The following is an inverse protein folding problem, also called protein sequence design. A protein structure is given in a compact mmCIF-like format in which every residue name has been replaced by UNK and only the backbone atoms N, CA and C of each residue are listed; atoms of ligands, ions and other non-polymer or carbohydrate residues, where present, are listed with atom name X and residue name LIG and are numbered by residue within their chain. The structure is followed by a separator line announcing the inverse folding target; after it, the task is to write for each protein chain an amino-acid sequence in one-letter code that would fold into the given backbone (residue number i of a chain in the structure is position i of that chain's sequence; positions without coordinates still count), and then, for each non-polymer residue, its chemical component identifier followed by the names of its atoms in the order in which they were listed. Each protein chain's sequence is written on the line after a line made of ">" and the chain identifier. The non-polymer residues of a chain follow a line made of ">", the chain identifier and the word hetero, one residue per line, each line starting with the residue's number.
data_IF_077945095837
#
_entry.id   IF_077945095837
#
_cell.length_a   1.000
_cell.length_b   1.000
_cell.length_c   1.000
_cell.angle_alpha   90.00
_cell.angle_beta   90.00
_cell.angle_gamma   90.00
#
_symmetry.space_group_name_H-M   'P 1'
#
loop_
_entity.id
_entity.type
_entity.pdbx_description
1 polymer ?
#
# COMPACT_ATOMS: atom_id res chain seq x y z
N UNK A 1 -3.12 -6.63 7.71
CA UNK A 1 -4.10 -6.71 7.88
C UNK A 1 -4.60 -5.54 8.85
N UNK A 2 -5.84 -4.84 7.82
CA UNK A 2 -5.87 -3.33 8.66
C UNK A 2 -7.80 -3.54 9.22
N UNK A 3 -8.07 -2.41 9.78
CA UNK A 3 -9.76 -2.29 10.27
C UNK A 3 -10.54 -2.42 8.57
N UNK A 4 -10.10 -1.27 8.01
CA UNK A 4 -10.58 -1.11 7.02
C UNK A 4 -11.19 -3.35 6.03
N UNK A 5 -9.83 -3.57 6.19
CA UNK A 5 -10.19 -4.77 5.75
C UNK A 5 -11.17 -5.56 6.62
N UNK A 6 -11.26 -5.54 7.88
CA UNK A 6 -11.73 -6.04 9.04
C UNK A 6 -13.28 -6.27 9.09
N UNK A 7 -13.34 -4.65 8.48
CA UNK A 7 -15.00 -3.97 7.81
C UNK A 7 -15.43 -4.60 6.85
N UNK A 8 -14.58 -4.87 5.64
CA UNK A 8 -14.88 -5.69 4.48
C UNK A 8 -15.66 -6.82 5.12
N UNK A 9 -14.60 -7.80 5.01
CA UNK A 9 -14.76 -9.42 6.00
C UNK A 9 -16.16 -9.08 6.00
N UNK A 10 -16.75 -8.23 6.87
CA UNK A 10 -17.88 -8.40 7.81
C UNK A 10 -18.99 -8.10 6.87
N UNK A 11 -18.69 -7.96 6.06
CA UNK A 11 -19.92 -7.92 5.16
C UNK A 11 -19.62 -8.85 3.94
N UNK A 12 -18.66 -9.35 3.03
CA UNK A 12 -17.81 -10.09 1.81
C UNK A 12 -17.67 -11.48 2.92
N UNK A 13 -17.74 -11.24 3.73
CA UNK A 13 -17.72 -13.07 4.52
C UNK A 13 -16.25 -13.52 3.73
N UNK A 14 -15.42 -12.75 3.17
CA UNK A 14 -14.18 -13.38 2.75
C UNK A 14 -13.45 -13.67 4.28
N UNK A 15 -12.59 -14.99 3.67
CA UNK A 15 -11.28 -15.35 5.43
C UNK A 15 -10.42 -14.51 4.96
N UNK A 16 -9.30 -14.45 6.30
CA UNK A 16 -8.26 -13.53 6.08
C UNK A 16 -7.92 -14.20 5.04
N UNK A 17 -6.33 -13.11 4.63
CA UNK A 17 -5.44 -13.45 3.54
C UNK A 17 -4.23 -14.38 4.67
N UNK A 18 -3.69 -15.73 4.23
CA UNK A 18 -2.51 -16.24 4.93
C UNK A 18 -1.48 -15.75 3.79
N UNK A 19 -1.65 -15.42 2.79
CA UNK A 19 -0.18 -15.01 1.39
C UNK A 19 0.95 -14.69 1.95
N UNK A 20 0.86 -13.00 2.78
CA UNK A 20 1.75 -12.64 3.31
C UNK A 20 2.87 -13.59 4.76
N UNK A 21 2.29 -14.65 4.93
CA UNK A 21 3.10 -15.65 6.03
C UNK A 21 3.44 -16.84 5.29
N UNK A 22 3.03 -16.97 4.43
CA UNK A 22 3.54 -17.83 3.41
C UNK A 22 4.96 -17.40 2.57
N UNK A 23 4.90 -15.72 2.05
CA UNK A 23 5.55 -15.08 1.14
C UNK A 23 6.65 -15.11 2.82
N UNK A 24 6.65 -14.69 4.01
CA UNK A 24 7.59 -14.90 4.74
C UNK A 24 8.26 -16.27 4.92
N UNK A 25 7.34 -17.07 5.39
CA UNK A 25 7.43 -18.28 5.47
C UNK A 25 8.93 -18.95 3.83
N UNK A 26 8.46 -18.72 2.65
CA UNK A 26 9.31 -19.10 1.90
C UNK A 26 10.57 -18.34 1.93
N UNK A 27 10.60 -16.45 2.06
CA UNK A 27 11.68 -15.96 2.33
C UNK A 27 12.85 -16.33 3.26
N UNK A 28 12.07 -16.85 4.67
CA UNK A 28 12.79 -17.15 5.24
C UNK A 28 13.16 -18.83 5.36
N UNK A 29 13.02 -19.87 4.31
CA UNK A 29 13.53 -20.80 3.68
C UNK A 29 12.36 -22.20 4.90
N UNK A 30 11.78 -21.43 5.82
CA UNK A 30 10.83 -22.37 7.00
C UNK A 30 9.79 -23.31 6.63
N UNK A 31 9.41 -24.60 6.90
CA UNK A 31 9.00 -25.67 6.88
C UNK A 31 7.81 -25.17 6.81
N UNK A 32 6.74 -25.77 5.71
CA UNK A 32 5.19 -25.20 5.63
C UNK A 32 4.13 -26.05 6.81
N UNK A 33 4.03 -24.71 8.24
CA UNK A 33 3.08 -24.78 8.99
C UNK A 33 1.69 -24.63 8.55
N UNK A 34 0.56 -25.25 9.48
CA UNK A 34 -1.12 -25.05 8.65
C UNK A 34 -1.10 -23.27 9.53
N UNK A 35 -2.16 -22.96 8.61
CA UNK A 35 -2.25 -21.49 8.64
C UNK A 35 -2.94 -20.97 10.49
N UNK A 36 -3.12 -21.52 10.95
CA UNK A 36 -3.51 -21.60 12.06
C UNK A 36 -2.33 -20.96 13.28
N UNK A 37 -1.27 -21.74 12.48
CA UNK A 37 0.14 -21.22 13.25
C UNK A 37 1.04 -20.66 12.74
N UNK A 38 0.66 -19.94 11.95
CA UNK A 38 1.05 -18.78 11.01
C UNK A 38 0.49 -17.32 11.00
N UNK A 39 0.22 -17.33 12.20
CA UNK A 39 -0.16 -16.00 12.60
C UNK A 39 1.22 -15.12 13.01
N UNK A 40 1.88 -15.05 13.99
CA UNK A 40 2.74 -14.33 14.20
C UNK A 40 3.81 -14.08 12.68
N UNK A 41 4.02 -15.08 12.01
CA UNK A 41 4.58 -14.58 10.59
C UNK A 41 3.19 -13.80 9.68
N UNK A 42 2.52 -13.81 9.89
CA UNK A 42 1.47 -13.14 9.23
C UNK A 42 1.25 -10.91 9.82
N UNK A 43 1.07 -11.34 10.72
CA UNK A 43 1.70 -10.17 11.66
C UNK A 43 3.00 -9.38 11.39
N UNK A 44 4.57 -10.49 11.38
CA UNK A 44 5.45 -9.71 11.25
C UNK A 44 5.48 -9.48 9.65
N UNK A 45 4.96 -10.13 8.94
CA UNK A 45 4.71 -9.49 7.52
C UNK A 45 4.05 -8.00 7.49
N UNK A 46 2.90 -8.13 7.92
CA UNK A 46 2.09 -6.90 7.36
C UNK A 46 3.00 -5.62 8.41
N UNK A 47 3.41 -5.88 9.53
CA UNK A 47 3.99 -5.12 10.32
C UNK A 47 5.06 -4.58 9.72
N UNK A 48 6.30 -5.48 9.07
CA UNK A 48 7.78 -5.26 8.60
C UNK A 48 7.23 -4.28 7.58
N UNK A 49 6.34 -4.87 6.50
CA UNK A 49 6.50 -4.17 5.34
C UNK A 49 5.49 -2.53 5.87
N UNK A 50 4.49 -2.56 6.91
CA UNK A 50 3.63 -1.07 6.88
C UNK A 50 5.12 -0.32 7.55
N UNK A 51 6.03 -0.78 8.47
CA UNK A 51 6.98 0.05 8.91
C UNK A 51 8.18 0.91 7.87
N UNK A 52 8.23 -0.20 6.92
CA UNK A 52 9.46 -0.18 5.55
C UNK A 52 8.57 1.02 4.98
N UNK A 53 7.47 0.61 4.30
CA UNK A 53 6.84 1.88 3.62
C UNK A 53 6.55 3.05 4.30
N UNK A 54 6.02 3.00 5.31
CA UNK A 54 5.59 4.04 6.68
C UNK A 54 6.97 5.14 6.26
N UNK A 55 8.59 4.42 6.62
CA UNK A 55 9.60 5.11 6.36
C UNK A 55 9.59 5.94 4.73
N UNK A 56 9.48 4.91 3.73
CA UNK A 56 9.92 5.36 2.17
C UNK A 56 8.65 6.69 2.13
N UNK A 57 7.33 6.19 2.73
CA UNK A 57 6.18 7.38 2.73
C UNK A 57 6.79 8.88 3.27
N UNK A 58 7.69 8.77 4.56
CA UNK A 58 7.97 9.65 5.08
C UNK A 58 9.21 10.64 4.24
N UNK A 59 9.74 9.83 3.63
CA UNK A 59 10.98 10.09 2.80
C UNK A 59 10.16 11.00 1.53
N UNK A 60 9.40 10.19 0.62
CA UNK A 60 8.51 10.98 -0.15
C UNK A 60 8.21 12.40 0.34
N UNK A 61 7.19 12.18 1.93
CA UNK A 61 7.01 13.60 1.66
C UNK A 61 7.90 14.51 2.12
N UNK A 62 9.23 14.32 2.81
CA UNK A 62 10.12 15.41 2.82
C UNK A 62 10.76 15.96 1.37
N UNK A 63 10.47 14.99 0.41
CA UNK A 63 10.63 14.90 -1.11
C UNK A 63 9.85 15.93 -1.75
N UNK A 64 8.68 16.18 -1.36
CA UNK A 64 7.65 17.22 -1.91
C UNK A 64 6.80 16.26 -2.49
N UNK A 65 7.02 14.92 -2.65
CA UNK A 65 5.58 13.67 -3.21
C UNK A 65 4.70 13.32 -1.73
N UNK A 66 4.17 14.88 -1.65
CA UNK A 66 2.95 14.97 -0.77
C UNK A 66 1.26 15.27 -1.66
N UNK A 67 0.37 15.25 -1.11
CA UNK A 67 -1.21 15.12 -1.06
C UNK A 67 -1.71 13.97 -2.09
N UNK A 68 -2.90 13.90 -2.77
CA UNK A 68 -3.24 13.27 -3.25
C UNK A 68 -2.66 12.43 -4.69
N UNK A 69 -1.60 13.05 -5.25
CA UNK A 69 -0.85 12.94 -6.01
C UNK A 69 0.31 12.06 -5.70
N UNK A 70 1.00 12.36 -4.36
CA UNK A 70 2.10 11.55 -3.93
C UNK A 70 1.52 10.50 -3.39
N UNK A 71 0.17 10.65 -2.53
CA UNK A 71 -0.37 9.34 -2.02
C UNK A 71 -0.65 8.40 -3.40
N UNK A 72 -1.24 8.85 -4.09
CA UNK A 72 -1.46 7.74 -5.37
C UNK A 72 -0.25 7.30 -5.69
N UNK A 73 0.86 8.03 -5.66
CA UNK A 73 2.60 7.40 -6.12
C UNK A 73 2.73 6.40 -5.14
N UNK A 74 2.55 6.74 -4.08
CA UNK A 74 2.56 5.67 -2.82
C UNK A 74 1.75 4.45 -2.94
N UNK A 75 0.64 4.52 -3.37
CA UNK A 75 -0.49 3.15 -3.46
C UNK A 75 0.17 2.56 -4.44
N UNK A 76 1.29 2.72 -5.59
CA UNK A 76 1.86 2.30 -6.59
C UNK A 76 2.98 1.18 -5.82
N UNK A 77 3.77 2.05 -5.42
CA UNK A 77 4.76 1.75 -4.64
C UNK A 77 3.92 0.24 -3.53
N UNK A 78 3.08 0.76 -2.99
CA UNK A 78 2.22 -0.40 -2.00
C UNK A 78 2.13 -1.52 -2.62
N UNK A 79 1.57 -1.40 -3.71
CA UNK A 79 1.02 -2.54 -4.43
C UNK A 79 2.33 -3.36 -5.30
N UNK A 80 3.60 -2.66 -5.69
CA UNK A 80 5.00 -3.96 -5.99
C UNK A 80 5.38 -3.95 -4.64
N UNK A 81 5.07 -3.53 -3.72
CA UNK A 81 6.00 -4.36 -2.47
C UNK A 81 4.91 -5.71 -2.08
N UNK A 82 3.61 -5.77 -1.98
CA UNK A 82 3.16 -6.98 -2.07
C UNK A 82 3.06 -8.28 -2.98
N UNK A 83 2.95 -7.14 -4.29
CA UNK A 83 3.31 -8.72 -5.40
C UNK A 83 4.44 -8.61 -5.83
N UNK A 84 5.28 -8.24 -5.73
CA UNK A 84 6.87 -8.86 -6.03
C UNK A 84 7.06 -9.69 -5.12
N UNK A 85 7.29 -9.87 -4.02
CA UNK A 85 7.95 -11.23 -3.32
C UNK A 85 6.58 -11.88 -2.84
N UNK A 86 5.32 -11.48 -2.91
CA UNK A 86 4.12 -13.36 -3.46
C UNK A 86 4.05 -13.87 -4.11
N UNK A 87 4.61 -13.02 -5.64
CA UNK A 87 4.63 -13.49 -6.87
C UNK A 87 5.81 -14.21 -6.88
N UNK A 88 7.58 -13.36 -6.91
CA UNK A 88 8.26 -14.17 -6.69
C UNK A 88 8.81 -15.79 -5.55
N UNK A 89 7.97 -15.71 -4.56
CA UNK A 89 7.97 -16.56 -3.88
C UNK A 89 6.99 -18.31 -4.15
N UNK A 90 5.89 -17.52 -5.28
CA UNK A 90 4.93 -18.10 -5.68
C UNK A 90 4.00 -18.49 -4.64
N UNK A 91 3.99 -17.87 -3.82
CA UNK A 91 2.57 -17.91 -2.52
C UNK A 91 1.63 -17.14 -2.98
N UNK A 92 1.65 -16.13 -4.20
CA UNK A 92 0.83 -15.26 -4.91
C UNK A 92 0.34 -15.83 -6.53
N UNK A 93 -0.39 -15.80 -6.75
CA UNK A 93 -0.19 -15.37 -8.24
C UNK A 93 -0.65 -13.66 -8.60
N UNK A 94 0.00 -13.75 -10.00
CA UNK A 94 -0.38 -12.01 -10.58
C UNK A 94 -1.67 -12.01 -10.56
N UNK A 95 -2.07 -10.39 -10.41
CA UNK A 95 -3.17 -9.61 -9.96
C UNK A 95 -4.16 -10.23 -11.14
N UNK A 96 -3.86 -9.82 -12.52
CA UNK A 96 -4.75 -9.93 -13.96
C UNK A 96 -4.90 -11.34 -13.56
N UNK A 97 -4.67 -12.56 -13.11
CA UNK A 97 -5.64 -13.68 -12.81
C UNK A 97 -6.57 -14.22 -11.88
N UNK A 98 -6.48 -12.96 -11.24
CA UNK A 98 -7.62 -13.12 -10.24
C UNK A 98 -9.49 -12.87 -10.67
N UNK A 99 -10.29 -13.15 -9.77
CA UNK A 99 -11.56 -12.62 -9.87
C UNK A 99 -11.51 -10.80 -9.68
N UNK A 100 -12.47 -10.45 -10.54
CA UNK A 100 -12.47 -8.89 -10.59
C UNK A 100 -12.95 -8.19 -9.59
N UNK A 101 -13.63 -8.67 -8.46
CA UNK A 101 -13.91 -8.55 -7.64
C UNK A 101 -13.29 -8.48 -6.50
N UNK A 102 -11.76 -9.23 -6.56
CA UNK A 102 -11.20 -9.35 -5.35
C UNK A 102 -9.77 -7.98 -5.75
N UNK A 103 -9.29 -8.31 -7.10
CA UNK A 103 -8.88 -6.73 -7.55
C UNK A 103 -9.25 -5.74 -7.40
N UNK A 104 -10.41 -5.64 -7.53
CA UNK A 104 -11.21 -4.29 -6.77
C UNK A 104 -10.69 -4.14 -5.42
N UNK A 105 -11.49 -5.16 -4.71
CA UNK A 105 -11.10 -4.72 -3.40
C UNK A 105 -9.45 -4.68 -2.94
N UNK A 106 -8.30 -4.88 -3.28
CA UNK A 106 -7.09 -5.15 -3.00
C UNK A 106 -6.97 -3.62 -3.14
N UNK A 107 -7.43 -3.11 -4.21
CA UNK A 107 -6.82 -1.84 -4.95
C UNK A 107 -7.56 -0.78 -4.09
N UNK A 108 -8.82 -1.30 -3.13
CA UNK A 108 -9.64 -0.29 -2.62
C UNK A 108 -8.83 -0.42 -1.11
N UNK A 109 -8.18 -1.32 -0.89
CA UNK A 109 -7.50 -1.72 0.54
C UNK A 109 -6.13 -0.87 0.56
N UNK A 110 -5.66 -1.27 -0.89
CA UNK A 110 -4.50 -0.05 -0.77
C UNK A 110 -4.26 1.05 -1.22
N UNK A 111 -5.68 1.36 -1.49
CA UNK A 111 -5.84 3.23 -1.73
C UNK A 111 -5.97 3.83 -0.05
N UNK A 112 -6.94 3.16 0.79
CA UNK A 112 -7.04 3.23 1.44
C UNK A 112 -6.11 3.13 2.80
N UNK A 113 -5.28 2.63 2.46
CA UNK A 113 -3.71 2.59 3.30
C UNK A 113 -2.86 3.98 3.03
N UNK A 114 -2.70 3.82 1.76
CA UNK A 114 -2.05 5.06 1.01
C UNK A 114 -2.46 6.46 1.27
N UNK A 115 -4.05 6.50 0.88
CA UNK A 115 -4.36 7.62 1.27
C UNK A 115 -3.94 8.22 3.18
N UNK A 116 -4.47 7.15 4.25
CA UNK A 116 -4.41 7.62 4.91
C UNK A 116 -3.02 7.78 6.01
N UNK A 117 -1.90 6.57 5.14
CA UNK A 117 -0.70 6.58 5.39
C UNK A 117 0.01 8.54 4.67
N UNK A 118 -0.41 8.64 4.08
CA UNK A 118 -0.02 9.92 3.14
C UNK A 118 -0.38 11.00 3.67
N UNK A 119 -1.76 11.06 4.34
CA UNK A 119 -2.16 12.31 5.19
C UNK A 119 -1.27 12.40 6.32
N UNK A 120 -1.03 11.21 6.88
CA UNK A 120 -0.26 11.03 8.57
C UNK A 120 0.84 11.41 8.11
N UNK A 121 1.59 11.08 6.90
CA UNK A 121 2.91 11.23 6.63
C UNK A 121 2.88 13.02 6.59
N UNK A 122 1.84 13.32 5.88
CA UNK A 122 2.12 15.38 5.10
C UNK A 122 1.99 15.97 6.38
N UNK A 123 0.88 15.51 7.46
CA UNK A 123 0.67 16.07 8.68
C UNK A 123 2.33 16.12 9.89
N UNK A 124 2.91 15.27 9.70
CA UNK A 124 3.94 14.77 10.39
C UNK A 124 5.54 15.52 10.48
N UNK A 125 5.55 15.47 8.95
CA UNK A 125 6.78 15.55 8.29
C UNK A 125 7.16 16.77 7.57
N UNK A 126 8.07 18.02 7.94
CA UNK A 126 7.77 18.99 7.29
C UNK A 126 8.23 18.99 6.24
N UNK A 127 7.61 19.49 4.93
CA UNK A 127 7.87 19.62 3.50
C UNK A 127 7.97 20.80 2.87
N UNK A 128 8.88 20.65 1.70
CA UNK A 128 8.42 21.98 0.72
C UNK A 128 7.19 22.70 0.48
N UNK A 129 7.71 24.20 1.27
CA UNK A 129 6.31 24.66 1.39
C UNK A 129 5.39 24.71 -0.30
N UNK A 130 4.45 24.29 -0.25
CA UNK A 130 3.60 24.51 -1.35
C UNK A 130 2.35 26.11 -1.35
N UNK A 131 3.70 26.62 -1.42
CA UNK A 131 2.82 28.26 -2.58
C UNK A 131 2.84 27.59 -3.72
N UNK A 132 1.36 27.66 -3.96
CA UNK A 132 0.62 27.95 -5.48
C UNK A 132 1.76 28.72 -6.05
N UNK A 133 2.24 28.15 -7.14
CA UNK A 133 3.05 29.32 -8.04
C UNK A 133 2.10 30.18 -8.48
N UNK A 134 1.34 31.68 -7.78
CA UNK A 134 0.90 32.19 -8.83
C UNK A 134 1.11 32.33 -9.87
N UNK A 135 0.33 31.62 -11.25
CA UNK A 135 0.53 31.69 -12.66
C UNK A 135 -0.41 32.85 -12.97
N UNK A 136 0.15 34.05 -13.74
CA UNK A 136 -0.23 35.12 -14.87
C UNK A 136 -1.38 34.09 -15.33
N UNK A 137 -2.76 34.27 -14.97
CA UNK A 137 -3.66 33.74 -15.79
C UNK A 137 -3.06 33.83 -17.35
N UNK A 138 -3.64 32.44 -17.95
CA UNK A 138 -3.76 32.42 -19.48
C UNK A 138 -4.74 33.17 -19.92
N UNK A 139 -4.64 34.40 -20.67
CA UNK A 139 -5.26 35.33 -21.95
C UNK A 139 -5.35 35.04 -23.43
N UNK A 140 -6.60 34.97 -23.34
CA UNK A 140 -6.52 33.54 -25.27
C UNK A 140 -6.01 34.81 -26.01
N UNK A 141 -5.12 34.54 -26.96
CA UNK A 141 -4.31 35.08 -27.32
C UNK A 141 -3.34 36.23 -27.67
N UNK A 142 -2.35 36.05 -26.15
CA UNK A 142 -1.17 36.45 -25.51
C UNK A 142 -0.55 36.22 -25.19
N UNK A 143 0.95 35.75 -25.18
CA UNK A 143 2.35 35.12 -25.29
C UNK A 143 2.19 34.98 -23.79
N UNK A 144 2.22 34.22 -23.05
CA UNK A 144 2.70 33.90 -21.04
C UNK A 144 4.37 34.62 -21.43
#
# INVERSE_FOLDING_TARGET
>A
MTLAEKIEQQFTKRPNSYVPAHTLERLLRRSGKPDSDNLALNWSMHWGEGILLGIIRGLMAEAGFRGPVGSFMFMNLRLLSDQSPENATGAGAPPWTWPKDEQGIDLLHKAVYAFATGAVADLLIDGPARQPVSRAGWTVGEKA
#
